data_IF_054144503893
#
_entry.id   IF_054144503893
#
_cell.length_a   1.000
_cell.length_b   1.000
_cell.length_c   1.000
_cell.angle_alpha   90.00
_cell.angle_beta   90.00
_cell.angle_gamma   90.00
#
_symmetry.space_group_name_H-M   'P 1'
#
loop_
_entity.id
_entity.type
_entity.pdbx_description
1 polymer ?
#
# COMPACT_ATOMS: atom_id res chain seq x y z
N UNK A 1 -16.41 -0.63 -6.09
CA UNK A 1 -15.05 -1.84 -5.60
C UNK A 1 -14.11 -0.72 -4.83
N UNK A 2 -13.60 -1.47 -3.92
CA UNK A 2 -12.73 -0.80 -2.62
C UNK A 2 -11.36 -1.58 -3.02
N UNK A 3 -10.57 -0.64 -3.10
CA UNK A 3 -8.76 -1.29 -3.06
C UNK A 3 -8.18 -0.99 -2.05
N UNK A 4 -7.43 -1.70 -1.14
CA UNK A 4 -7.01 -1.44 -0.27
C UNK A 4 -5.34 -1.62 -0.54
N UNK A 5 -4.61 -0.65 -0.39
CA UNK A 5 -2.99 -0.49 -0.49
C UNK A 5 -2.38 -0.10 0.82
N UNK A 6 -1.51 -1.31 1.31
CA UNK A 6 -0.49 -0.80 2.13
C UNK A 6 0.67 0.63 1.44
N UNK A 7 0.77 1.67 2.24
CA UNK A 7 1.81 2.55 2.13
C UNK A 7 2.75 1.94 2.46
N UNK A 8 4.15 2.74 2.56
CA UNK A 8 4.87 2.75 3.67
C UNK A 8 5.55 4.28 3.78
N UNK A 9 5.35 4.41 5.31
CA UNK A 9 4.91 5.33 5.83
C UNK A 9 6.28 5.97 6.37
N UNK A 10 7.31 5.59 5.72
CA UNK A 10 8.95 6.26 6.01
C UNK A 10 9.19 7.19 4.98
N UNK A 11 8.71 6.84 3.76
CA UNK A 11 8.91 7.47 2.46
C UNK A 11 8.17 8.70 2.52
N UNK A 12 7.12 9.08 3.25
CA UNK A 12 6.28 9.94 3.44
C UNK A 12 6.82 10.84 4.22
N UNK A 13 7.07 10.53 5.07
CA UNK A 13 7.90 11.28 6.45
C UNK A 13 8.86 11.90 5.94
N UNK A 14 9.80 11.38 5.61
CA UNK A 14 11.03 11.89 5.11
C UNK A 14 12.32 12.05 6.03
N UNK A 15 13.21 11.90 5.87
CA UNK A 15 14.40 12.11 6.83
C UNK A 15 14.09 12.87 8.11
N UNK A 16 14.55 12.06 9.56
CA UNK A 16 15.15 10.75 9.84
C UNK A 16 14.48 9.19 9.56
N UNK A 17 13.46 9.52 8.98
CA UNK A 17 12.42 7.90 9.08
C UNK A 17 12.72 7.40 8.17
N UNK A 18 13.49 7.97 6.87
CA UNK A 18 13.94 7.36 5.82
C UNK A 18 14.76 6.01 5.59
N UNK A 19 15.55 5.97 6.48
CA UNK A 19 16.33 5.30 6.58
C UNK A 19 16.88 4.25 8.06
N UNK A 20 16.61 2.76 8.04
CA UNK A 20 17.37 2.26 9.18
C UNK A 20 16.52 2.00 10.64
N UNK A 21 14.93 2.15 10.01
CA UNK A 21 14.04 2.06 11.18
C UNK A 21 13.09 0.74 11.23
N UNK A 22 13.26 -0.15 11.80
CA UNK A 22 13.06 -1.50 12.01
C UNK A 22 11.11 -1.63 12.69
N UNK A 23 10.61 -2.29 12.08
CA UNK A 23 9.36 -2.67 12.59
C UNK A 23 8.14 -2.22 11.55
N UNK A 24 7.21 -2.14 12.10
CA UNK A 24 5.73 -2.21 10.86
C UNK A 24 5.31 -0.26 10.46
N UNK A 25 6.32 0.32 9.88
CA UNK A 25 5.36 1.44 9.57
C UNK A 25 4.86 1.42 8.46
N UNK A 26 3.28 0.50 8.36
CA UNK A 26 2.85 1.12 7.08
C UNK A 26 1.42 1.08 7.38
N UNK A 27 1.16 2.01 6.30
CA UNK A 27 -0.58 3.05 6.82
C UNK A 27 -1.17 1.85 5.37
N UNK A 28 -2.46 1.95 5.86
CA UNK A 28 -3.65 0.85 5.16
C UNK A 28 -4.45 2.01 4.57
N UNK A 29 -3.84 2.50 2.99
CA UNK A 29 -4.37 3.52 2.28
C UNK A 29 -6.47 2.58 1.55
N UNK A 30 -7.26 2.95 2.31
CA UNK A 30 -8.38 2.31 1.19
C UNK A 30 -9.08 3.82 0.49
N UNK A 31 -8.75 2.91 -0.55
CA UNK A 31 -9.71 4.09 -2.16
C UNK A 31 -11.12 3.38 -2.69
N UNK A 32 -11.97 4.19 -2.43
CA UNK A 32 -12.96 3.60 -3.09
C UNK A 32 -12.85 4.39 -4.80
N UNK A 33 -13.58 3.00 -5.83
CA UNK A 33 -13.65 2.99 -6.87
C UNK A 33 -15.42 3.05 -7.37
N UNK A 34 -16.12 3.58 -7.46
CA UNK A 34 -17.44 3.66 -8.52
C UNK A 34 -17.32 3.61 -9.20
N UNK A 35 -18.53 2.78 -9.88
CA UNK A 35 -19.00 2.29 -10.77
C UNK A 35 -17.73 1.52 -12.07
N UNK A 36 -16.64 0.87 -11.57
CA UNK A 36 -15.85 0.38 -12.01
C UNK A 36 -16.58 -1.37 -12.81
N UNK A 37 -16.54 -1.67 -13.99
CA UNK A 37 -16.53 -2.37 -14.90
C UNK A 37 -15.52 -2.40 -16.14
N UNK A 38 -15.61 -3.55 -17.31
CA UNK A 38 -15.16 -3.87 -17.65
C UNK A 38 -14.21 -2.52 -18.50
N UNK A 39 -15.27 -1.94 -19.20
CA UNK A 39 -15.04 -0.45 -19.55
C UNK A 39 -14.08 0.66 -19.33
N UNK A 40 -14.37 0.51 -17.72
CA UNK A 40 -13.74 1.43 -17.32
C UNK A 40 -12.49 1.61 -17.63
N UNK A 41 -11.95 2.97 -18.00
CA UNK A 41 -11.14 3.14 -18.21
C UNK A 41 -9.65 3.37 -17.29
N UNK A 42 -8.54 2.66 -17.53
CA UNK A 42 -7.52 2.53 -16.56
C UNK A 42 -6.88 3.45 -15.97
N UNK A 43 -6.76 4.80 -17.06
CA UNK A 43 -6.14 6.35 -16.70
C UNK A 43 -6.92 6.64 -15.84
N UNK A 44 -8.51 6.51 -15.37
CA UNK A 44 -9.37 7.29 -14.61
C UNK A 44 -9.15 6.26 -13.37
N UNK A 45 -8.96 5.36 -13.13
CA UNK A 45 -8.83 4.51 -12.38
C UNK A 45 -7.22 4.92 -11.10
N UNK A 46 -6.34 4.92 -12.09
CA UNK A 46 -4.80 5.60 -11.72
C UNK A 46 -5.47 6.93 -11.25
N UNK A 47 -5.77 7.72 -11.60
CA UNK A 47 -6.05 9.35 -11.16
C UNK A 47 -6.98 8.76 -10.00
N UNK A 48 -8.00 8.79 -9.20
CA UNK A 48 -8.79 8.23 -8.24
C UNK A 48 -7.43 7.37 -7.52
N UNK A 49 -6.55 6.05 -7.86
CA UNK A 49 -6.08 5.60 -6.82
C UNK A 49 -4.94 6.98 -6.63
N UNK A 50 -4.12 7.36 -7.37
CA UNK A 50 -3.14 9.04 -6.96
C UNK A 50 -4.16 10.20 -5.85
N UNK A 51 -4.97 10.18 -6.05
CA UNK A 51 -5.93 11.19 -5.44
C UNK A 51 -6.27 10.64 -3.82
N UNK A 52 -6.27 9.32 -3.93
CA UNK A 52 -6.78 9.07 -2.61
C UNK A 52 -5.22 8.45 -1.90
N UNK A 53 -4.43 8.17 -2.43
CA UNK A 53 -3.01 7.90 -2.05
C UNK A 53 -2.32 8.88 -1.86
N UNK A 54 -2.77 10.13 -2.41
CA UNK A 54 -1.94 11.70 -2.21
C UNK A 54 -2.86 12.07 -0.85
N UNK A 55 -4.12 11.69 -0.04
CA UNK A 55 -4.38 12.41 1.01
C UNK A 55 -3.62 12.04 2.14
N UNK A 56 -2.49 10.99 2.25
CA UNK A 56 -1.28 10.53 3.24
C UNK A 56 -0.29 11.18 2.89
N UNK A 57 -0.40 12.27 3.95
CA UNK A 57 0.93 13.12 3.71
C UNK A 57 1.40 13.25 4.34
N UNK A 58 2.44 13.46 4.94
CA UNK A 58 3.96 13.77 6.12
C UNK A 58 3.08 14.54 7.25
N UNK A 59 1.91 15.81 7.03
CA UNK A 59 1.64 16.00 8.34
C UNK A 59 0.60 15.39 9.02
N UNK A 60 -0.15 14.36 8.08
CA UNK A 60 -0.86 12.98 8.78
C UNK A 60 -0.30 12.35 9.25
N UNK A 61 0.62 12.10 8.88
CA UNK A 61 1.99 11.05 9.46
C UNK A 61 2.36 11.21 10.64
N UNK A 62 2.68 12.91 10.78
CA UNK A 62 2.96 13.87 12.13
C UNK A 62 2.06 13.61 13.24
N UNK A 63 0.50 14.02 12.81
CA UNK A 63 -0.28 13.50 13.62
C UNK A 63 -0.41 12.31 13.90
N UNK A 64 -0.32 11.19 13.28
CA UNK A 64 -0.20 9.88 14.14
C UNK A 64 0.82 9.60 15.16
N UNK A 65 1.86 10.58 14.60
CA UNK A 65 3.14 9.78 16.00
C UNK A 65 3.07 10.87 16.67
N UNK A 66 2.42 11.96 16.76
CA UNK A 66 2.62 13.00 18.37
C UNK A 66 0.98 13.09 18.58
N UNK A 67 0.09 13.13 18.06
CA UNK A 67 -1.02 12.61 19.05
C UNK A 67 -1.91 11.41 18.88
N UNK A 68 -1.91 11.35 20.80
CA UNK A 68 -2.22 9.39 20.97
C UNK A 68 -3.45 9.69 20.63
N UNK A 69 -4.40 10.46 20.46
CA UNK A 69 -6.06 10.42 20.28
C UNK A 69 -5.98 10.66 18.99
N UNK A 70 -5.02 10.60 18.10
CA UNK A 70 -5.83 10.60 16.69
C UNK A 70 -6.61 9.35 16.04
N UNK A 71 -5.33 8.35 15.83
CA UNK A 71 -5.90 7.06 15.64
C UNK A 71 -7.66 6.45 16.44
N UNK A 72 -8.20 7.35 17.48
CA UNK A 72 -9.55 6.91 17.39
C UNK A 72 -10.22 8.51 17.77
N UNK A 73 -9.68 9.08 16.71
CA UNK A 73 -10.11 10.68 16.29
C UNK A 73 -11.51 10.22 14.76
N UNK A 74 -12.76 10.71 14.92
CA UNK A 74 -13.43 10.75 13.62
C UNK A 74 -12.74 10.82 12.29
N UNK A 75 -11.62 11.65 12.82
CA UNK A 75 -10.70 12.40 11.35
C UNK A 75 -10.43 11.18 10.95
N UNK A 76 -9.54 10.33 11.99
CA UNK A 76 -8.68 9.03 11.55
C UNK A 76 -9.68 7.91 10.81
N UNK A 77 -11.33 7.60 10.93
CA UNK A 77 -12.13 7.14 11.30
C UNK A 77 -12.35 8.15 9.42
N UNK A 78 -12.95 8.78 9.66
CA UNK A 78 -13.26 9.17 7.91
C UNK A 78 -12.05 9.13 6.94
N UNK A 79 -11.18 9.35 7.29
CA UNK A 79 -9.84 8.83 6.57
C UNK A 79 -10.24 7.25 5.83
N UNK A 80 -10.00 6.27 7.17
CA UNK A 80 -9.96 5.02 6.78
C UNK A 80 -11.34 4.84 6.13
N UNK A 81 -12.37 5.61 6.44
CA UNK A 81 -14.02 4.75 6.08
C UNK A 81 -14.84 5.54 4.88
N UNK A 82 -14.38 6.43 4.19
CA UNK A 82 -14.79 7.67 3.54
C UNK A 82 -15.30 6.62 2.60
N UNK A 83 -16.94 6.98 2.58
CA UNK A 83 -17.62 6.06 1.21
C UNK A 83 -17.38 4.66 1.23
N UNK A 84 -16.96 4.22 2.39
CA UNK A 84 -16.76 2.30 2.54
C UNK A 84 -17.96 1.63 3.34
N UNK A 85 -18.39 2.49 4.47
CA UNK A 85 -19.08 1.90 5.26
C UNK A 85 -20.81 1.39 4.84
N UNK A 86 -20.74 2.06 3.64
CA UNK A 86 -22.35 1.64 3.18
C UNK A 86 -22.29 0.88 1.44
N UNK A 87 -21.06 0.20 1.59
CA UNK A 87 -20.69 -0.64 0.31
C UNK A 87 -19.54 -2.15 1.17
N UNK A 88 -20.11 -3.52 0.85
CA UNK A 88 -19.79 -4.71 1.32
C UNK A 88 -18.02 -4.56 0.80
N UNK A 89 -17.25 -5.77 1.27
CA UNK A 89 -16.09 -5.61 1.87
C UNK A 89 -14.92 -5.32 0.51
N UNK A 90 -13.83 -4.38 0.63
CA UNK A 90 -12.54 -5.15 0.12
C UNK A 90 -12.39 -5.79 -1.43
N UNK A 91 -12.54 -5.24 -2.19
CA UNK A 91 -12.37 -5.88 -3.96
C UNK A 91 -11.20 -6.20 -4.10
N UNK A 92 -10.00 -5.87 -3.48
CA UNK A 92 -8.88 -6.17 -4.02
C UNK A 92 -7.50 -5.91 -2.64
N UNK A 93 -6.37 -6.43 -2.65
CA UNK A 93 -5.85 -5.78 -1.37
C UNK A 93 -4.08 -5.87 -2.38
N UNK A 94 -3.45 -4.70 -2.53
CA UNK A 94 -2.11 -4.33 -3.20
C UNK A 94 -0.91 -4.17 -2.00
N UNK A 95 -0.14 -4.56 -2.58
CA UNK A 95 1.22 -4.42 -1.60
C UNK A 95 1.87 -4.64 -2.90
N UNK A 96 2.77 -3.21 -2.80
CA UNK A 96 4.07 -3.22 -3.58
C UNK A 96 5.73 -3.60 -2.45
N UNK A 97 6.03 -4.59 -3.57
CA UNK A 97 7.52 -4.70 -3.35
C UNK A 97 8.68 -4.21 -3.89
N UNK A 98 8.29 -3.31 -5.18
CA UNK A 98 9.14 -2.55 -5.42
C UNK A 98 9.77 -1.58 -5.10
N UNK A 99 11.27 -1.23 -4.96
CA UNK A 99 12.13 -0.79 -4.72
C UNK A 99 12.04 -1.12 -2.89
N UNK A 100 11.97 -2.38 -2.66
CA UNK A 100 12.13 -2.73 -1.32
C UNK A 100 14.16 -3.29 -1.26
N UNK A 101 15.17 -3.37 -2.65
CA UNK A 101 16.37 -3.63 -2.87
C UNK A 101 16.25 -4.84 -2.79
N UNK A 102 15.77 -6.25 -2.55
CA UNK A 102 15.99 -7.34 -3.31
C UNK A 102 16.61 -8.00 -4.09
N UNK A 103 16.43 -6.73 -5.40
CA UNK A 103 17.25 -7.36 -6.47
C UNK A 103 18.82 -7.32 -6.36
N UNK A 104 18.96 -6.66 -5.56
CA UNK A 104 20.65 -5.91 -5.25
C UNK A 104 21.10 -6.86 -4.49
N UNK A 105 20.30 -7.55 -3.52
CA UNK A 105 21.10 -8.82 -2.36
C UNK A 105 21.77 -9.62 -2.24
N UNK A 106 23.01 -9.32 -2.40
CA UNK A 106 24.26 -10.32 -2.51
C UNK A 106 24.79 -10.95 -0.95
N UNK A 107 24.90 -12.27 -0.88
CA UNK A 107 25.29 -12.98 0.40
C UNK A 107 26.52 -13.08 0.69
N UNK A 108 27.14 -12.55 -0.85
CA UNK A 108 28.80 -13.39 -1.33
C UNK A 108 28.69 -14.67 -2.54
N UNK A 109 27.65 -14.45 -3.06
CA UNK A 109 27.24 -15.31 -4.46
C UNK A 109 26.59 -15.00 -5.57
N UNK A 110 26.58 -13.57 -5.56
CA UNK A 110 25.95 -12.90 -6.56
C UNK A 110 24.18 -12.69 -6.63
N UNK A 111 23.95 -11.83 -7.34
CA UNK A 111 22.64 -11.06 -6.90
C UNK A 111 21.14 -12.51 -7.27
N UNK A 112 19.89 -11.91 -6.39
CA UNK A 112 19.22 -13.09 -6.47
C UNK A 112 18.92 -13.16 -8.65
N UNK A 113 18.32 -14.29 -9.19
CA UNK A 113 18.23 -14.94 -10.42
C UNK A 113 16.55 -14.28 -10.45
N UNK A 114 16.02 -14.13 -9.65
CA UNK A 114 14.64 -13.93 -9.32
C UNK A 114 14.14 -14.27 -7.96
N UNK A 115 13.04 -13.27 -7.53
CA UNK A 115 12.79 -13.67 -6.56
C UNK A 115 10.52 -13.18 -6.76
N UNK A 116 10.24 -14.02 -5.87
CA UNK A 116 8.86 -14.54 -5.51
C UNK A 116 8.44 -14.37 -3.94
N UNK A 117 7.22 -14.35 -4.35
CA UNK A 117 5.89 -14.73 -2.56
C UNK A 117 5.98 -15.97 -3.11
N UNK A 118 6.07 -17.30 -1.63
CA UNK A 118 5.66 -17.82 -1.67
C UNK A 118 4.26 -17.87 -1.02
N UNK A 119 3.40 -18.26 -1.80
CA UNK A 119 1.89 -18.55 -1.04
C UNK A 119 1.68 -19.78 -0.56
N UNK A 120 1.63 -19.60 1.15
CA UNK A 120 1.55 -20.09 2.32
C UNK A 120 0.45 -21.68 2.01
N UNK A 121 0.34 -22.49 2.67
CA UNK A 121 -1.01 -23.70 2.27
C UNK A 121 -2.36 -22.87 3.57
N UNK A 122 -2.25 -22.51 4.12
CA UNK A 122 -3.21 -21.83 4.85
C UNK A 122 -3.48 -20.17 4.55
N UNK A 123 -4.74 -20.32 3.61
CA UNK A 123 -5.38 -18.67 3.96
C UNK A 123 -4.89 -17.88 3.78
N UNK A 124 -4.59 -17.46 2.32
CA UNK A 124 -4.45 -15.84 1.54
C UNK A 124 -5.81 -15.01 2.26
N UNK A 125 -5.55 -13.81 2.58
CA UNK A 125 -6.51 -12.97 1.87
C UNK A 125 -6.99 -12.73 0.33
N UNK A 126 -7.91 -13.49 0.17
CA UNK A 126 -8.31 -13.19 -0.70
C UNK A 126 -8.56 -12.44 -1.40
N UNK A 127 -7.85 -12.01 -3.09
CA UNK A 127 -7.70 -10.95 -4.06
C UNK A 127 -6.61 -10.20 -3.46
N UNK A 128 -5.72 -10.82 -2.79
CA UNK A 128 -4.36 -10.40 -2.84
C UNK A 128 -3.22 -10.16 -3.84
N UNK A 129 -2.77 -9.00 -4.25
CA UNK A 129 -1.96 -8.91 -5.26
C UNK A 129 -0.58 -8.18 -4.81
N UNK A 130 0.45 -9.03 -5.05
CA UNK A 130 1.35 -8.96 -4.88
C UNK A 130 2.76 -8.01 -6.12
N UNK A 131 2.93 -6.77 -5.97
CA UNK A 131 3.90 -6.10 -6.87
C UNK A 131 5.07 -6.65 -6.91
N UNK A 132 6.20 -7.07 -7.53
CA UNK A 132 7.13 -7.52 -7.47
C UNK A 132 8.30 -6.62 -8.74
N UNK A 133 9.32 -6.35 -8.02
CA UNK A 133 9.98 -5.65 -9.57
C UNK A 133 10.96 -7.68 -10.13
N UNK A 134 10.81 -7.03 -11.54
CA UNK A 134 11.46 -8.26 -12.14
C UNK A 134 12.97 -7.37 -12.92
N UNK A 135 13.62 -8.17 -13.58
CA UNK A 135 14.22 -7.18 -14.53
C UNK A 135 13.92 -6.25 -15.85
N UNK A 136 12.76 -7.72 -15.93
CA UNK A 136 12.10 -6.68 -17.39
C UNK A 136 10.97 -5.81 -17.31
N UNK A 137 10.48 -5.63 -15.69
CA UNK A 137 9.41 -5.31 -15.30
C UNK A 137 8.30 -5.54 -14.32
N UNK A 138 7.47 -5.72 -14.07
CA UNK A 138 6.52 -5.64 -12.64
C UNK A 138 5.34 -7.20 -12.50
N UNK A 139 6.01 -8.00 -11.88
CA UNK A 139 4.89 -9.36 -11.83
C UNK A 139 4.09 -9.00 -10.56
N UNK A 140 2.94 -9.81 -10.64
CA UNK A 140 2.27 -9.45 -9.80
C UNK A 140 1.15 -10.62 -9.65
#
# INVERSE_FOLDING_TARGET
MVALHFVDMRKRMGEPFSKGAIGNLLWPAMVLLEDVDKNTNIRDLVRVLEEGLGKLTKELFLKVQNDPRFLGSDECAQLMLEGIATKNPITSVFTSWANMGFNELDFGRGKPLWLAQRKGTKETITNTIVLMETKEGIEA
#
